data_IF_922560971323
#
_entry.id   IF_922560971323
#
_cell.length_a   1.000
_cell.length_b   1.000
_cell.length_c   1.000
_cell.angle_alpha   90.00
_cell.angle_beta   90.00
_cell.angle_gamma   90.00
#
_symmetry.space_group_name_H-M   'P 1'
#
loop_
_entity.id
_entity.type
_entity.pdbx_description
1 polymer ?
#
# COMPACT_ATOMS: atom_id res chain seq x y z
N UNK A 1 14.52 -9.74 -22.95
CA UNK A 1 13.72 -9.46 -21.89
C UNK A 1 14.84 -9.81 -20.58
N UNK A 2 15.69 -8.94 -19.93
CA UNK A 2 16.74 -9.44 -18.71
C UNK A 2 15.84 -10.16 -17.49
N UNK A 3 16.14 -11.26 -17.12
CA UNK A 3 15.57 -12.20 -15.80
C UNK A 3 14.99 -11.13 -15.04
N UNK A 4 15.92 -9.83 -14.69
CA UNK A 4 15.94 -8.91 -13.92
C UNK A 4 14.51 -8.25 -13.65
N UNK A 5 14.24 -7.64 -15.08
CA UNK A 5 12.78 -7.06 -15.49
C UNK A 5 12.24 -7.52 -14.93
N UNK A 6 11.76 -9.36 -15.14
CA UNK A 6 11.05 -10.15 -14.98
C UNK A 6 10.47 -10.49 -13.74
N UNK A 7 11.93 -9.77 -12.85
CA UNK A 7 11.67 -10.58 -11.09
C UNK A 7 11.25 -9.32 -10.38
N UNK A 8 12.17 -8.05 -11.21
CA UNK A 8 11.09 -6.81 -10.51
C UNK A 8 9.21 -6.65 -10.98
N UNK A 9 9.18 -6.74 -11.95
CA UNK A 9 7.67 -6.73 -12.51
C UNK A 9 6.54 -8.27 -11.38
N UNK A 10 7.57 -9.26 -10.89
CA UNK A 10 7.07 -9.98 -9.71
C UNK A 10 7.03 -9.21 -8.59
N UNK A 11 7.45 -8.37 -8.24
CA UNK A 11 7.73 -7.58 -6.68
C UNK A 11 6.80 -6.67 -6.66
N UNK A 12 6.13 -5.77 -7.72
CA UNK A 12 5.31 -5.03 -8.05
C UNK A 12 3.79 -4.61 -7.42
N UNK A 13 3.50 -5.75 -7.80
CA UNK A 13 2.38 -6.16 -6.90
C UNK A 13 2.54 -6.62 -5.56
N UNK A 14 3.32 -6.92 -5.47
CA UNK A 14 3.57 -6.91 -3.92
C UNK A 14 4.02 -6.19 -3.17
N UNK A 15 4.56 -4.86 -3.75
CA UNK A 15 4.82 -3.70 -3.21
C UNK A 15 3.33 -3.22 -2.70
N UNK A 16 2.04 -2.74 -3.58
CA UNK A 16 1.08 -2.27 -3.82
C UNK A 16 0.13 -2.90 -2.43
N UNK A 17 0.12 -4.27 -2.54
CA UNK A 17 -0.30 -5.24 -1.02
C UNK A 17 0.27 -4.60 0.11
N UNK A 18 1.93 -4.35 0.08
CA UNK A 18 1.83 -4.22 1.47
C UNK A 18 1.62 -2.69 1.96
N UNK A 19 1.68 -1.85 1.25
CA UNK A 19 0.83 -0.74 1.16
C UNK A 19 -0.35 -0.50 1.63
N UNK A 20 -1.41 -1.34 1.05
CA UNK A 20 -2.79 -1.42 1.32
C UNK A 20 -2.65 -2.17 2.97
N UNK A 21 -1.74 -3.45 3.30
CA UNK A 21 -1.63 -3.76 4.75
C UNK A 21 -1.20 -2.67 5.76
N UNK A 22 -0.02 -1.74 5.28
CA UNK A 22 0.10 -1.02 5.80
C UNK A 22 -0.52 0.32 6.89
N UNK A 23 -1.68 0.39 5.51
CA UNK A 23 -2.24 1.10 5.42
C UNK A 23 -3.90 1.26 6.55
N UNK A 24 -3.75 -0.03 6.72
CA UNK A 24 -4.93 -1.09 7.25
C UNK A 24 -4.97 -0.54 8.75
N UNK A 25 -3.46 -1.22 8.61
CA UNK A 25 -2.71 -1.09 10.59
C UNK A 25 -2.97 -0.40 11.31
N UNK A 26 -2.44 1.32 10.25
CA UNK A 26 -2.41 2.55 10.53
C UNK A 26 -3.79 3.09 11.25
N UNK A 27 -4.48 2.35 10.30
CA UNK A 27 -6.39 2.88 10.76
C UNK A 27 -6.63 2.05 11.76
N UNK A 28 -6.52 0.97 12.24
CA UNK A 28 -6.74 0.08 13.05
C UNK A 28 -5.72 0.47 14.48
N UNK A 29 -4.52 0.75 14.49
CA UNK A 29 -3.55 1.77 15.37
C UNK A 29 -4.71 2.55 15.68
N UNK A 30 -5.03 3.86 15.12
CA UNK A 30 -5.52 5.45 15.23
C UNK A 30 -6.68 5.05 16.18
N UNK A 31 -7.33 3.70 15.83
CA UNK A 31 -8.39 3.17 16.68
C UNK A 31 -8.37 2.78 17.63
N UNK A 32 -7.31 1.95 17.92
CA UNK A 32 -7.36 1.30 19.22
C UNK A 32 -6.40 2.51 20.24
N UNK A 33 -5.12 3.18 19.60
CA UNK A 33 -5.00 3.97 20.40
C UNK A 33 -5.67 5.48 20.76
N UNK A 34 -6.75 5.60 20.66
CA UNK A 34 -7.68 6.64 20.62
C UNK A 34 -7.09 7.94 19.96
N UNK A 35 -6.20 8.08 18.94
CA UNK A 35 -5.64 9.39 18.57
C UNK A 35 -6.88 10.28 18.04
N UNK A 36 -6.84 11.33 18.91
CA UNK A 36 -7.32 12.69 18.97
C UNK A 36 -7.47 13.41 17.40
N UNK A 37 -6.40 12.91 16.93
CA UNK A 37 -5.49 13.80 15.92
C UNK A 37 -6.29 13.38 14.35
N UNK A 38 -6.64 13.86 13.64
CA UNK A 38 -7.00 13.09 12.09
C UNK A 38 -6.15 12.87 11.52
N UNK A 39 -4.60 13.41 11.76
CA UNK A 39 -2.76 13.05 10.97
C UNK A 39 -3.14 11.67 10.74
N UNK A 40 -3.47 10.84 11.83
CA UNK A 40 -3.35 9.20 11.74
C UNK A 40 -4.15 8.86 10.28
N UNK A 41 -5.20 8.92 11.05
CA UNK A 41 -6.72 8.32 9.77
C UNK A 41 -6.17 8.89 8.13
N UNK A 42 -6.05 9.75 8.32
CA UNK A 42 -5.84 10.21 6.72
C UNK A 42 -4.05 10.00 6.20
N UNK A 43 -3.44 9.60 6.95
CA UNK A 43 -1.94 8.95 6.89
C UNK A 43 -2.89 7.77 6.39
N UNK A 44 -3.25 6.66 7.19
CA UNK A 44 -3.30 5.74 6.84
C UNK A 44 -4.19 5.37 5.20
N UNK A 45 -5.52 6.70 5.49
CA UNK A 45 -6.47 6.44 3.82
C UNK A 45 -5.11 6.49 2.91
N UNK A 46 -4.11 7.82 2.83
CA UNK A 46 -3.03 7.99 1.79
C UNK A 46 -2.72 6.45 1.37
N UNK A 47 -1.93 5.93 2.81
CA UNK A 47 -1.33 4.64 2.29
C UNK A 47 -2.33 3.56 1.09
N UNK A 48 -3.24 2.97 1.84
CA UNK A 48 -4.19 2.18 1.16
C UNK A 48 -4.68 2.73 -0.19
N UNK A 49 -4.59 4.30 -0.98
CA UNK A 49 -4.87 4.29 -1.88
C UNK A 49 -3.56 4.11 -2.61
N UNK A 50 -2.49 4.78 -2.24
CA UNK A 50 -1.13 4.75 -2.80
C UNK A 50 -1.16 3.06 -3.08
N UNK A 51 -1.44 2.12 -1.91
CA UNK A 51 -1.30 0.81 -2.41
C UNK A 51 -1.84 0.30 -3.78
N UNK A 52 -3.41 0.88 -3.65
CA UNK A 52 -4.00 0.60 -4.91
C UNK A 52 -4.09 1.16 -6.54
N UNK A 53 -3.48 2.18 -6.19
CA UNK A 53 -2.37 2.78 -7.62
C UNK A 53 -1.38 1.75 -7.62
N UNK A 54 -0.57 1.49 -6.75
CA UNK A 54 0.60 0.45 -7.04
C UNK A 54 -0.15 -0.73 -7.64
N UNK A 55 -1.03 -1.10 -7.16
CA UNK A 55 -1.76 -2.49 -7.45
C UNK A 55 -2.03 -2.45 -8.74
N UNK A 56 -3.37 -1.53 -9.07
CA UNK A 56 -3.77 -1.64 -10.13
C UNK A 56 -2.12 -1.17 -11.26
N UNK A 57 -1.48 -0.43 -11.32
CA UNK A 57 -0.30 0.17 -12.01
C UNK A 57 0.08 -1.39 -12.23
N UNK A 58 0.67 -2.23 -10.96
CA UNK A 58 1.26 -3.87 -11.61
C UNK A 58 -0.01 -4.32 -12.55
N UNK A 59 -1.09 -4.27 -12.03
CA UNK A 59 -1.94 -5.72 -13.08
C UNK A 59 -1.84 -4.78 -14.55
N UNK A 60 -1.95 -3.70 -14.76
CA UNK A 60 -2.03 -3.14 -16.22
C UNK A 60 -0.71 -2.88 -16.67
N UNK A 61 0.64 -3.38 -15.97
CA UNK A 61 1.68 -3.72 -16.71
C UNK A 61 2.36 -5.27 -16.58
N UNK A 62 1.45 -5.60 -16.22
CA UNK A 62 1.30 -7.53 -16.00
C UNK A 62 1.09 -8.18 -17.36
#
# INVERSE_FOLDING_TARGET
>A
MDKRLKKSLHTLPSMGMTFIVLGVLLLAASFAFAIKNNIMLFAGLFFILAGIAGFVYSLKKG
#
